data_IF_977855902606
#
_entry.id   IF_977855902606
#
_cell.length_a   1.000
_cell.length_b   1.000
_cell.length_c   1.000
_cell.angle_alpha   90.00
_cell.angle_beta   90.00
_cell.angle_gamma   90.00
#
_symmetry.space_group_name_H-M   'P 1'
#
loop_
_entity.id
_entity.type
_entity.pdbx_description
1 polymer ?
#
# COMPACT_ATOMS: atom_id res chain seq x y z
N UNK A 1 0.15 8.00 -9.85
CA UNK A 1 1.12 7.18 -10.37
C UNK A 1 2.53 7.36 -10.68
N UNK A 2 2.44 8.25 -11.22
CA UNK A 2 3.93 9.17 -11.79
C UNK A 2 4.85 9.57 -10.61
N UNK A 3 4.40 9.74 -9.48
CA UNK A 3 5.08 10.14 -7.58
C UNK A 3 5.34 8.78 -7.42
N UNK A 4 4.91 7.64 -7.42
CA UNK A 4 5.80 6.03 -6.90
C UNK A 4 6.37 5.47 -7.98
N UNK A 5 6.15 5.32 -9.25
CA UNK A 5 6.13 4.88 -10.36
C UNK A 5 7.40 5.50 -10.95
N UNK A 6 8.80 4.75 -10.82
CA UNK A 6 10.02 4.91 -12.30
C UNK A 6 9.34 6.11 -13.44
N UNK A 7 9.88 6.47 -13.98
CA UNK A 7 9.54 7.19 -15.37
C UNK A 7 10.12 5.74 -15.96
N UNK A 8 9.27 5.50 -17.42
CA UNK A 8 9.91 4.91 -18.12
C UNK A 8 9.56 5.52 -20.09
N UNK A 9 10.19 5.05 -20.69
CA UNK A 9 10.19 5.40 -22.51
C UNK A 9 9.19 4.74 -22.80
N UNK A 10 8.68 3.89 -22.14
CA UNK A 10 7.51 2.61 -23.24
C UNK A 10 6.02 2.59 -22.26
N UNK A 11 5.36 3.46 -22.69
CA UNK A 11 4.10 3.44 -22.02
C UNK A 11 2.55 3.45 -22.73
N UNK A 12 1.83 2.64 -22.44
CA UNK A 12 0.70 2.52 -23.67
C UNK A 12 -0.88 2.11 -22.72
N UNK A 13 -1.91 2.17 -23.11
CA UNK A 13 -2.98 1.95 -22.49
C UNK A 13 -4.22 2.17 -23.35
N UNK A 14 -5.74 1.87 -22.89
CA UNK A 14 -6.59 2.36 -23.64
C UNK A 14 -7.09 3.73 -24.00
N UNK A 15 -7.60 4.36 -24.47
CA UNK A 15 -8.19 5.87 -25.10
C UNK A 15 -8.99 6.09 -23.79
N UNK A 16 -9.69 5.51 -22.90
CA UNK A 16 -9.60 5.84 -22.12
C UNK A 16 -9.00 6.53 -20.48
N UNK A 17 -7.89 5.32 -20.55
CA UNK A 17 -6.72 5.12 -19.53
C UNK A 17 -5.72 5.09 -20.16
N UNK A 18 -4.98 6.37 -21.29
CA UNK A 18 -3.77 6.15 -22.02
C UNK A 18 -2.64 5.56 -21.39
N UNK A 19 -2.42 5.65 -20.06
CA UNK A 19 -1.05 5.28 -19.43
C UNK A 19 -1.37 4.54 -18.41
N UNK A 20 -1.99 3.55 -18.62
CA UNK A 20 -2.68 2.63 -17.83
C UNK A 20 -1.65 1.01 -17.52
N UNK A 21 -0.63 1.28 -18.52
CA UNK A 21 0.06 0.24 -18.68
C UNK A 21 1.95 1.03 -19.06
N UNK A 22 2.85 -0.05 -18.14
CA UNK A 22 4.29 0.98 -17.97
C UNK A 22 5.19 -0.31 -18.45
N UNK A 23 5.80 -0.33 -19.19
CA UNK A 23 7.30 -1.00 -19.20
C UNK A 23 8.38 -0.73 -18.55
N UNK A 24 8.95 -2.29 -17.97
CA UNK A 24 10.42 -1.81 -17.41
C UNK A 24 11.02 -2.88 -17.62
N UNK A 25 12.38 -2.88 -18.26
CA UNK A 25 13.69 -3.78 -18.20
C UNK A 25 13.55 -4.54 -16.88
N UNK A 26 13.64 -5.37 -16.25
CA UNK A 26 13.80 -6.15 -14.85
C UNK A 26 15.21 -6.85 -15.07
N UNK A 27 16.52 -5.96 -14.42
CA UNK A 27 17.47 -6.36 -14.88
C UNK A 27 18.21 -7.91 -13.80
N UNK A 28 17.22 -7.98 -12.53
CA UNK A 28 17.51 -9.32 -12.05
C UNK A 28 16.47 -10.49 -12.44
N UNK A 29 15.42 -10.80 -13.14
CA UNK A 29 14.38 -11.21 -13.48
C UNK A 29 14.73 -12.85 -13.35
N UNK A 30 14.32 -13.57 -13.19
CA UNK A 30 14.50 -14.98 -12.86
C UNK A 30 13.33 -15.45 -13.32
N UNK A 31 12.96 -17.17 -13.62
CA UNK A 31 11.79 -17.80 -14.03
C UNK A 31 10.97 -17.70 -12.62
N UNK A 32 10.75 -17.34 -11.78
CA UNK A 32 9.95 -17.39 -10.81
C UNK A 32 9.36 -16.30 -10.22
N UNK A 33 9.73 -15.32 -11.18
CA UNK A 33 9.07 -13.53 -11.56
C UNK A 33 7.76 -13.75 -12.54
N UNK A 34 6.71 -14.23 -11.91
CA UNK A 34 5.39 -14.22 -12.91
C UNK A 34 4.38 -13.45 -12.54
N UNK A 35 3.86 -13.05 -12.10
CA UNK A 35 2.56 -12.06 -11.60
C UNK A 35 2.43 -11.55 -10.03
N UNK A 36 2.10 -10.48 -9.78
CA UNK A 36 1.63 -9.90 -8.66
C UNK A 36 0.52 -9.12 -8.29
N UNK A 37 -0.16 -9.52 -7.62
CA UNK A 37 -0.84 -9.01 -7.67
C UNK A 37 -1.23 -7.94 -6.64
N UNK A 38 -1.81 -6.51 -6.18
CA UNK A 38 -2.13 -5.65 -5.60
C UNK A 38 -3.20 -5.39 -5.28
N UNK A 39 -4.13 -6.01 -4.15
CA UNK A 39 -5.69 -5.94 -4.01
C UNK A 39 -5.96 -5.35 -3.16
N UNK A 40 -7.37 -4.87 -3.05
CA UNK A 40 -8.18 -4.61 -1.59
C UNK A 40 -9.50 -5.17 -1.78
N UNK A 41 -10.22 -5.27 -0.75
CA UNK A 41 -11.32 -5.47 -0.58
C UNK A 41 -12.23 -4.12 -0.18
N UNK A 42 -12.91 -3.66 -0.93
CA UNK A 42 -13.99 -2.35 -0.13
C UNK A 42 -15.22 -2.78 0.30
N UNK A 43 -15.75 -1.97 1.24
CA UNK A 43 -16.78 -2.58 1.92
C UNK A 43 -17.97 -2.71 1.00
N UNK A 44 -18.07 -2.20 0.03
CA UNK A 44 -19.49 -2.19 -0.72
C UNK A 44 -19.34 -2.85 -2.23
N UNK A 45 -17.63 -3.91 -2.57
CA UNK A 45 -17.38 -3.66 -3.38
C UNK A 45 -17.07 -5.50 -3.12
N UNK A 46 -16.60 -5.59 -4.55
CA UNK A 46 -16.00 -6.80 -4.80
C UNK A 46 -14.51 -7.05 -4.36
N UNK A 47 -13.87 -7.69 -4.38
CA UNK A 47 -12.13 -7.50 -4.09
C UNK A 47 -11.67 -7.43 -5.31
N UNK A 48 -11.38 -5.80 -5.40
CA UNK A 48 -10.60 -4.75 -6.35
C UNK A 48 -8.82 -5.43 -6.58
N UNK A 49 -8.42 -5.78 -7.99
CA UNK A 49 -6.98 -5.21 -7.95
C UNK A 49 -6.72 -3.64 -7.86
N UNK A 50 -5.99 -3.22 -7.48
CA UNK A 50 -5.36 -1.92 -7.75
C UNK A 50 -4.36 -1.82 -8.38
N UNK A 51 -3.08 -2.56 -8.38
CA UNK A 51 -2.00 -2.69 -9.60
C UNK A 51 -2.30 -3.97 -9.38
N UNK A 52 -1.51 -4.53 -10.75
CA UNK A 52 -0.83 -5.63 -11.19
C UNK A 52 0.75 -5.66 -11.93
N UNK A 53 1.46 -6.62 -11.40
CA UNK A 53 2.72 -6.85 -12.48
C UNK A 53 2.86 -7.47 -12.89
N UNK A 54 2.91 -7.45 -14.14
CA UNK A 54 2.87 -9.03 -15.25
C UNK A 54 4.36 -9.18 -15.59
N UNK A 55 4.93 -10.69 -15.68
CA UNK A 55 6.31 -10.80 -15.90
C UNK A 55 6.34 -12.27 -17.11
N UNK A 56 6.72 -13.22 -16.42
CA UNK A 56 7.10 -14.43 -17.60
C UNK A 56 5.77 -15.65 -16.83
N UNK A 57 5.93 -15.59 -18.71
CA UNK A 57 4.46 -16.35 -18.52
C UNK A 57 2.79 -15.82 -18.86
N UNK A 58 3.00 -14.55 -18.75
CA UNK A 58 1.91 -13.46 -18.54
C UNK A 58 2.12 -12.65 -19.95
N UNK A 59 0.68 -12.52 -20.41
CA UNK A 59 0.66 -11.65 -21.79
C UNK A 59 -0.29 -10.84 -21.45
N UNK A 60 0.01 -9.11 -22.19
CA UNK A 60 -0.49 -8.50 -22.41
C UNK A 60 -0.70 -7.56 -23.65
N UNK A 61 -2.47 -7.19 -23.94
CA UNK A 61 -2.59 -7.05 -25.23
C UNK A 61 -1.99 -5.64 -25.21
N UNK A 62 -1.07 -5.20 -26.39
CA UNK A 62 -0.21 -3.89 -26.84
C UNK A 62 -0.77 -3.46 -28.02
N UNK A 63 -1.80 -3.75 -28.55
CA UNK A 63 -1.93 -3.30 -29.95
C UNK A 63 -3.04 -3.89 -30.20
N UNK A 64 -4.38 -3.52 -31.40
CA UNK A 64 -5.67 -3.87 -31.47
C UNK A 64 -6.94 -2.81 -30.52
N UNK A 65 -8.17 -3.30 -30.43
CA UNK A 65 -9.13 -3.12 -30.01
C UNK A 65 -9.20 -4.21 -29.09
N UNK A 66 -10.09 -4.15 -28.04
CA UNK A 66 -10.67 -4.44 -27.12
C UNK A 66 -12.32 -4.77 -27.55
N UNK A 67 -13.44 -5.54 -27.06
CA UNK A 67 -14.51 -5.95 -27.21
C UNK A 67 -15.75 -4.88 -27.42
N UNK A 68 -15.14 -3.75 -26.74
CA UNK A 68 -16.01 -2.66 -26.12
C UNK A 68 -15.88 -2.03 -27.15
N UNK A 69 -15.03 -1.72 -28.19
CA UNK A 69 -14.66 -0.86 -29.33
C UNK A 69 -13.58 -0.09 -28.79
N UNK A 70 -13.04 0.09 -27.99
CA UNK A 70 -11.90 0.61 -27.09
C UNK A 70 -10.56 0.65 -27.99
N UNK A 71 -9.62 1.75 -27.97
CA UNK A 71 -8.27 0.69 -28.70
C UNK A 71 -7.28 1.01 -27.50
N UNK A 72 -6.27 0.13 -28.29
CA UNK A 72 -5.48 0.50 -27.38
C UNK A 72 -4.26 1.52 -27.87
N UNK A 73 -3.57 2.71 -27.07
CA UNK A 73 -3.22 3.65 -27.84
C UNK A 73 -1.49 4.08 -27.10
N UNK A 74 -1.02 4.12 -27.55
CA UNK A 74 0.76 4.23 -27.05
C UNK A 74 1.21 5.77 -27.12
N UNK A 75 1.22 6.15 -25.93
CA UNK A 75 1.44 7.63 -25.45
C UNK A 75 3.22 7.81 -25.32
N UNK A 76 3.89 6.99 -25.47
CA UNK A 76 5.22 6.81 -24.98
C UNK A 76 6.16 5.73 -25.86
N UNK A 77 7.14 6.12 -27.18
CA UNK A 77 7.38 5.22 -27.91
C UNK A 77 9.44 4.52 -27.79
N UNK A 78 9.57 5.10 -26.16
CA UNK A 78 11.28 4.90 -26.22
C UNK A 78 11.43 3.86 -25.31
N UNK A 79 13.08 3.81 -24.76
CA UNK A 79 13.08 2.57 -24.20
C UNK A 79 12.40 2.21 -22.67
N UNK A 80 12.23 1.00 -22.38
CA UNK A 80 11.76 0.68 -21.08
C UNK A 80 12.92 0.56 -20.16
N UNK A 81 12.74 1.69 -19.41
CA UNK A 81 13.45 1.93 -18.16
C UNK A 81 14.22 0.77 -17.29
N UNK A 82 15.61 0.64 -17.03
CA UNK A 82 16.26 -0.60 -16.20
C UNK A 82 15.52 -0.42 -14.54
N UNK A 83 15.02 -1.44 -14.11
CA UNK A 83 14.86 -1.31 -12.55
C UNK A 83 15.06 -3.34 -12.05
N UNK A 84 15.16 -2.98 -10.68
CA UNK A 84 15.11 -4.60 -9.89
C UNK A 84 13.66 -4.94 -9.79
N UNK A 85 13.62 -6.05 -9.80
CA UNK A 85 12.46 -6.93 -9.10
C UNK A 85 11.78 -6.21 -8.01
N UNK A 86 12.88 -6.25 -6.86
CA UNK A 86 12.16 -5.65 -5.62
C UNK A 86 12.17 -4.01 -5.32
N UNK A 87 12.62 -3.35 -6.12
CA UNK A 87 12.55 -1.71 -6.39
C UNK A 87 10.85 -1.85 -7.24
N UNK A 88 10.63 -2.78 -8.43
CA UNK A 88 9.27 -2.65 -9.00
C UNK A 88 8.00 -2.99 -7.79
N UNK A 89 8.58 -4.52 -7.25
CA UNK A 89 7.53 -4.48 -6.21
C UNK A 89 6.88 -3.74 -5.42
N UNK A 90 8.53 -2.81 -4.50
CA UNK A 90 8.09 -1.94 -3.32
C UNK A 90 7.35 -0.72 -4.17
N UNK A 91 7.38 -0.34 -5.63
CA UNK A 91 7.10 1.10 -5.98
C UNK A 91 5.53 0.60 -6.07
N UNK A 92 5.26 -0.20 -6.60
CA UNK A 92 3.50 -0.89 -7.02
C UNK A 92 3.19 -0.77 -5.77
N UNK A 93 4.08 -1.49 -4.64
CA UNK A 93 3.16 -1.82 -2.92
C UNK A 93 3.04 -0.47 -2.76
N UNK A 94 3.83 1.24 -2.58
CA UNK A 94 3.25 1.68 -2.22
C UNK A 94 2.95 2.46 -3.51
N UNK A 95 2.32 2.83 -4.42
CA UNK A 95 1.34 2.97 -5.12
C UNK A 95 -0.17 2.59 -4.70
N UNK A 96 -0.16 1.47 -4.48
CA UNK A 96 -1.13 0.63 -4.18
C UNK A 96 -1.99 0.92 -2.25
N UNK A 97 -1.01 1.23 -1.53
CA UNK A 97 -1.35 2.28 -0.30
C UNK A 97 -1.84 3.57 -0.27
N UNK A 98 -1.19 3.96 -1.00
CA UNK A 98 -1.50 5.16 -1.65
C UNK A 98 -3.03 5.30 -2.34
N UNK A 99 -3.30 3.75 -3.05
CA UNK A 99 -4.91 4.10 -3.55
C UNK A 99 -5.97 3.78 -2.26
N UNK A 100 -5.33 2.60 -1.37
CA UNK A 100 -6.23 2.60 -0.04
C UNK A 100 -6.31 3.82 0.46
N UNK A 101 -5.27 4.43 1.13
CA UNK A 101 -5.47 5.88 1.94
C UNK A 101 -6.32 6.81 1.10
N UNK A 102 -6.34 7.38 -0.11
CA UNK A 102 -6.88 7.90 -0.67
C UNK A 102 -8.64 7.64 -1.08
N UNK A 103 -9.02 6.43 -1.15
CA UNK A 103 -9.99 5.79 -1.23
C UNK A 103 -10.80 6.07 0.15
N UNK A 104 -9.94 5.91 1.57
CA UNK A 104 -10.70 6.03 2.67
C UNK A 104 -10.11 7.40 3.08
N UNK A 105 -9.83 8.60 3.00
CA UNK A 105 -9.47 9.16 3.07
C UNK A 105 -10.39 10.73 3.74
N UNK A 106 -10.12 10.72 4.88
CA UNK A 106 -11.70 11.50 5.76
C UNK A 106 -11.77 13.07 5.15
N UNK A 107 -13.29 13.06 5.56
CA UNK A 107 -13.80 14.19 5.05
C UNK A 107 -13.14 15.61 5.71
N UNK A 108 -12.92 16.80 5.13
CA UNK A 108 -12.53 18.00 6.24
C UNK A 108 -12.89 17.65 7.73
N UNK A 109 -12.36 18.46 8.16
CA UNK A 109 -12.49 18.62 9.84
C UNK A 109 -12.04 16.96 10.61
N UNK A 110 -12.20 15.85 9.81
CA UNK A 110 -11.65 14.55 10.49
C UNK A 110 -10.27 14.08 10.32
N UNK A 111 -9.62 14.77 8.73
CA UNK A 111 -8.41 14.60 8.22
C UNK A 111 -7.15 14.55 9.42
N UNK A 112 -7.06 15.48 10.04
CA UNK A 112 -5.81 15.28 11.04
C UNK A 112 -6.11 14.06 12.04
N UNK A 113 -7.12 13.78 12.77
CA UNK A 113 -7.50 12.39 12.96
C UNK A 113 -7.15 11.21 12.28
N UNK A 114 -7.48 11.11 10.95
CA UNK A 114 -7.38 10.35 9.87
C UNK A 114 -5.64 10.25 9.91
N UNK A 115 -4.82 11.10 9.68
CA UNK A 115 -3.71 10.94 9.11
C UNK A 115 -2.94 10.68 10.57
N UNK A 116 -2.90 11.25 11.44
CA UNK A 116 -1.88 10.91 12.41
C UNK A 116 -2.35 9.28 13.27
N UNK A 117 -3.83 8.84 13.19
CA UNK A 117 -3.54 7.17 12.91
C UNK A 117 -3.07 6.60 11.72
N UNK A 118 -3.42 6.68 10.84
CA UNK A 118 -2.90 6.67 9.32
C UNK A 118 -0.85 6.45 9.74
N UNK A 119 -0.35 7.36 10.11
CA UNK A 119 0.70 7.82 10.51
C UNK A 119 1.27 6.88 10.93
N UNK A 120 0.78 6.69 12.25
CA UNK A 120 0.83 5.37 13.39
C UNK A 120 0.75 4.07 13.02
N UNK A 121 -0.46 3.96 11.94
CA UNK A 121 -0.67 2.28 11.34
C UNK A 121 0.85 2.17 10.13
N UNK A 122 1.18 2.94 9.84
CA UNK A 122 2.75 2.87 9.25
C UNK A 122 4.03 2.68 9.25
N UNK A 123 3.96 3.14 10.74
CA UNK A 123 5.09 3.64 11.69
C UNK A 123 5.01 2.13 12.52
N UNK A 124 4.18 1.91 13.11
CA UNK A 124 3.88 0.44 13.29
C UNK A 124 4.33 -0.88 12.94
N UNK A 125 3.28 -1.07 11.39
CA UNK A 125 4.16 -2.16 10.48
C UNK A 125 5.84 -1.53 9.61
N UNK A 126 6.56 -0.61 10.36
CA UNK A 126 7.71 -0.29 10.08
C UNK A 126 7.77 0.31 8.58
N UNK A 127 7.00 0.76 8.28
CA UNK A 127 7.10 1.35 6.57
C UNK A 127 8.31 2.56 7.31
N UNK A 128 9.27 2.93 6.38
CA UNK A 128 10.64 3.54 6.45
C UNK A 128 9.85 4.85 6.55
N UNK A 129 10.71 5.69 7.36
CA UNK A 129 10.34 7.26 7.56
C UNK A 129 9.84 8.36 6.37
N UNK A 130 11.13 7.93 5.16
CA UNK A 130 10.95 8.26 3.64
C UNK A 130 9.56 7.84 2.34
N UNK A 131 9.82 6.56 2.87
CA UNK A 131 8.34 5.85 2.26
C UNK A 131 6.77 6.45 2.86
N UNK A 132 6.83 6.83 4.62
CA UNK A 132 5.93 7.23 4.95
C UNK A 132 5.70 8.70 4.27
N UNK A 133 6.73 9.87 4.59
CA UNK A 133 6.06 11.03 3.82
C UNK A 133 6.29 10.85 2.68
N UNK A 134 6.60 10.15 1.25
CA UNK A 134 6.16 9.82 0.52
C UNK A 134 4.79 9.63 0.13
N UNK A 135 4.31 8.67 0.85
CA UNK A 135 2.55 8.38 0.95
C UNK A 135 1.98 9.54 1.39
N UNK A 136 2.09 10.15 2.40
CA UNK A 136 1.55 10.95 3.09
C UNK A 136 1.48 12.32 2.41
N UNK A 137 2.66 13.07 1.53
CA UNK A 137 2.88 13.61 0.66
C UNK A 137 1.42 13.73 -0.66
N UNK A 138 1.63 12.71 -1.33
CA UNK A 138 1.27 12.48 -2.29
C UNK A 138 -0.43 12.45 -2.37
N UNK A 139 -0.90 11.71 -1.10
CA UNK A 139 -2.04 11.78 -0.61
C UNK A 139 -3.08 12.56 -0.03
N UNK A 140 -2.20 13.77 0.32
CA UNK A 140 -2.38 15.00 1.24
C UNK A 140 -2.84 15.65 -0.21
N UNK A 141 -1.71 16.02 -0.88
CA UNK A 141 -2.00 16.54 -2.20
C UNK A 141 -2.89 16.73 -3.37
N UNK A 142 -3.01 15.12 -3.07
CA UNK A 142 -4.51 14.59 -3.99
C UNK A 142 -5.67 15.12 -3.52
N UNK A 143 -5.53 14.84 -1.98
CA UNK A 143 -6.82 15.44 -1.44
C UNK A 143 -6.97 16.94 -0.54
N UNK A 144 -6.19 17.80 -1.54
CA UNK A 144 -6.01 19.09 -1.20
C UNK A 144 -6.48 19.76 -0.04
N UNK A 145 -5.14 18.70 0.69
CA UNK A 145 -5.00 19.27 2.27
C UNK A 145 -3.96 19.55 2.48
N UNK A 146 -3.50 20.14 3.89
CA UNK A 146 -1.98 20.91 3.83
C UNK A 146 -1.23 19.77 4.45
N UNK A 147 -0.46 20.13 3.05
CA UNK A 147 1.04 19.28 2.91
C UNK A 147 2.23 19.02 4.01
N UNK A 148 2.37 20.47 4.04
CA UNK A 148 3.32 20.61 5.48
C UNK A 148 3.09 20.00 6.80
N UNK A 149 1.57 20.80 6.92
CA UNK A 149 1.01 19.91 8.37
C UNK A 149 1.59 18.76 8.25
N UNK A 150 0.82 17.74 7.25
CA UNK A 150 1.06 16.53 7.56
C UNK A 150 2.74 16.07 7.56
N UNK A 151 3.56 16.39 6.82
CA UNK A 151 4.81 16.15 6.55
C UNK A 151 5.49 16.23 8.27
N UNK A 152 5.17 17.41 8.80
CA UNK A 152 5.61 17.64 10.39
C UNK A 152 5.16 16.50 11.26
N UNK A 153 3.90 16.16 11.03
CA UNK A 153 3.44 14.98 12.03
C UNK A 153 4.01 13.60 11.62
N UNK A 154 4.86 13.32 10.34
CA UNK A 154 5.04 12.26 10.03
C UNK A 154 6.62 12.27 10.97
N UNK A 155 7.54 13.25 10.81
CA UNK A 155 8.25 13.55 11.51
C UNK A 155 8.48 13.70 12.71
N UNK A 156 7.64 13.72 13.41
CA UNK A 156 7.19 13.84 15.05
C UNK A 156 6.96 12.38 15.66
N UNK A 157 5.96 11.84 14.62
CA UNK A 157 5.50 10.61 14.96
C UNK A 157 6.79 9.31 14.87
N UNK A 158 7.79 9.62 14.11
CA UNK A 158 8.96 8.86 13.38
C UNK A 158 10.36 9.38 14.81
N UNK A 159 10.16 10.54 15.44
CA UNK A 159 11.09 10.51 16.44
C UNK A 159 11.00 10.06 17.38
N UNK A 160 9.73 9.68 18.02
CA UNK A 160 8.96 8.51 18.89
C UNK A 160 10.03 7.66 19.39
N UNK A 161 9.99 6.78 20.43
CA UNK A 161 10.56 5.77 20.94
C UNK A 161 9.27 4.37 20.30
N UNK A 162 9.80 3.67 20.09
CA UNK A 162 8.98 2.62 19.69
C UNK A 162 8.29 2.02 20.75
N UNK A 163 8.48 1.96 22.46
CA UNK A 163 7.49 1.68 23.43
C UNK A 163 6.49 2.55 23.96
N UNK A 164 6.34 4.07 23.38
CA UNK A 164 5.37 5.03 23.57
C UNK A 164 3.89 4.08 22.57
N UNK A 165 2.78 4.36 23.29
CA UNK A 165 1.39 4.51 22.76
C UNK A 165 1.35 4.98 21.82
N UNK A 166 0.82 4.84 20.07
CA UNK A 166 0.73 5.44 19.28
C UNK A 166 -0.98 5.16 18.95
N UNK A 167 -1.50 5.86 18.60
CA UNK A 167 -2.92 5.00 17.68
C UNK A 167 -2.52 4.67 16.50
N UNK A 168 -3.16 3.43 16.21
CA UNK A 168 -2.37 2.94 14.62
C UNK A 168 -3.85 2.68 14.80
N UNK A 169 -3.44 1.45 13.28
CA UNK A 169 -4.56 0.73 12.44
C UNK A 169 -5.59 0.14 13.28
N UNK A 170 -5.92 0.08 14.39
CA UNK A 170 -6.63 -0.60 15.15
C UNK A 170 -8.09 0.42 15.26
N UNK A 171 -7.57 1.48 16.16
CA UNK A 171 -8.20 2.98 16.25
C UNK A 171 -8.55 3.51 14.48
N UNK A 172 -7.46 3.26 13.71
CA UNK A 172 -8.10 4.05 12.19
C UNK A 172 -8.95 3.01 11.72
N UNK A 173 -9.51 1.75 12.21
CA UNK A 173 -10.75 0.70 11.42
C UNK A 173 -11.82 1.09 12.48
N UNK A 174 -11.69 1.48 13.84
CA UNK A 174 -12.83 2.08 14.30
C UNK A 174 -13.58 2.86 14.23
N UNK A 175 -12.37 4.16 14.54
CA UNK A 175 -12.96 5.70 14.10
C UNK A 175 -14.10 5.32 12.64
N UNK A 176 -13.08 4.71 11.58
CA UNK A 176 -13.03 4.99 9.75
C UNK A 176 -13.49 4.22 9.70
N UNK A 177 -14.52 3.27 10.44
CA UNK A 177 -15.32 2.25 9.88
C UNK A 177 -14.59 1.19 9.10
N UNK A 178 -13.64 0.57 9.14
CA UNK A 178 -12.98 -0.24 8.06
C UNK A 178 -13.50 -1.34 9.01
N UNK A 179 -13.63 -2.44 7.97
CA UNK A 179 -14.06 -3.96 8.10
C UNK A 179 -13.13 -4.64 8.53
N UNK A 180 -12.50 -6.18 8.58
CA UNK A 180 -11.91 -7.11 9.05
C UNK A 180 -11.33 -7.42 8.13
N UNK A 181 -12.03 -7.18 6.84
CA UNK A 181 -11.38 -7.64 5.35
C UNK A 181 -10.53 -6.83 4.69
N UNK A 182 -10.87 -5.06 5.11
CA UNK A 182 -9.77 -4.40 4.69
C UNK A 182 -8.69 -3.99 5.35
N UNK A 183 -8.95 -4.20 6.74
CA UNK A 183 -7.57 -4.31 8.18
C UNK A 183 -7.01 -5.32 7.24
N UNK A 184 -7.07 -6.73 6.97
CA UNK A 184 -6.12 -7.62 6.23
C UNK A 184 -5.88 -7.20 5.41
N UNK A 185 -6.46 -6.58 4.17
CA UNK A 185 -5.65 -6.19 2.81
C UNK A 185 -4.40 -5.28 2.99
N UNK A 186 -5.12 -4.42 3.77
CA UNK A 186 -4.30 -3.36 3.93
C UNK A 186 -2.92 -3.86 4.76
N UNK A 187 -2.81 -4.81 5.67
CA UNK A 187 -1.65 -5.12 6.28
C UNK A 187 -1.08 -5.77 5.80
N UNK A 188 -1.84 -6.68 4.39
CA UNK A 188 -0.59 -7.36 3.28
C UNK A 188 -0.11 -6.10 2.84
N UNK A 189 -0.70 -5.07 1.95
CA UNK A 189 0.24 -4.14 1.36
C UNK A 189 1.15 -3.90 1.89
N UNK A 190 1.05 -3.35 3.41
CA UNK A 190 2.36 -3.15 4.18
C UNK A 190 3.12 -3.61 4.51
N UNK A 191 2.91 -4.89 4.32
CA UNK A 191 4.41 -6.44 3.98
C UNK A 191 4.91 -5.77 3.19
N UNK A 192 4.21 -6.02 1.55
CA UNK A 192 4.61 -6.01 0.18
C UNK A 192 5.66 -4.38 0.61
N UNK A 193 5.20 -3.58 0.65
CA UNK A 193 6.12 -2.26 1.01
C UNK A 193 7.36 -2.75 2.00
N UNK A 194 7.25 -3.03 3.15
CA UNK A 194 8.37 -3.48 3.90
C UNK A 194 9.51 -4.55 3.34
N UNK A 195 8.88 -5.57 2.61
CA UNK A 195 9.66 -6.73 1.98
C UNK A 195 9.37 -7.58 2.93
N UNK A 196 8.05 -7.65 3.87
CA UNK A 196 7.95 -9.14 4.95
C UNK A 196 6.99 -9.78 3.78
N UNK A 197 7.03 -11.54 3.82
CA UNK A 197 6.24 -11.84 2.57
C UNK A 197 5.01 -12.60 3.80
N UNK A 198 4.97 -12.25 4.82
CA UNK A 198 3.49 -12.68 6.18
C UNK A 198 4.21 -11.88 7.37
N UNK A 199 2.84 -11.38 8.09
CA UNK A 199 3.38 -11.89 9.30
C UNK A 199 3.90 -13.39 9.86
N UNK A 200 4.94 -13.49 10.46
CA UNK A 200 4.86 -14.31 11.03
C UNK A 200 3.89 -14.69 11.88
N UNK A 201 2.95 -16.08 12.18
CA UNK A 201 2.02 -16.16 12.58
C UNK A 201 1.82 -16.20 13.96
N UNK A 202 3.06 -15.21 14.62
CA UNK A 202 3.48 -15.08 16.04
C UNK A 202 2.40 -14.00 16.39
N UNK A 203 1.77 -13.30 15.32
CA UNK A 203 1.19 -11.68 15.91
C UNK A 203 0.04 -12.49 16.71
N UNK A 204 -0.50 -13.44 16.39
CA UNK A 204 -1.81 -13.84 16.77
C UNK A 204 -1.36 -14.89 17.96
N UNK A 205 -0.29 -15.58 18.13
CA UNK A 205 0.22 -16.45 18.82
C UNK A 205 0.41 -15.63 20.22
N UNK A 206 0.94 -13.91 19.96
CA UNK A 206 1.46 -13.06 20.76
C UNK A 206 0.44 -12.57 21.79
N UNK A 207 -0.72 -12.32 20.84
CA UNK A 207 -2.00 -11.94 21.73
C UNK A 207 -2.31 -12.75 22.07
N UNK A 208 -2.52 -13.81 21.88
CA UNK A 208 -3.19 -15.51 22.73
C UNK A 208 -2.27 -15.48 24.07
N UNK A 209 -0.70 -15.38 23.71
CA UNK A 209 -0.09 -16.12 24.57
C UNK A 209 -0.69 -14.90 25.55
N UNK A 210 0.10 -13.71 25.65
CA UNK A 210 -0.72 -12.55 26.46
C UNK A 210 -1.81 -12.62 27.01
N UNK A 211 -2.73 -13.16 26.44
CA UNK A 211 -3.87 -13.78 26.84
C UNK A 211 -4.02 -14.65 27.79
N UNK A 212 -3.29 -16.00 27.26
CA UNK A 212 -2.98 -17.20 28.02
C UNK A 212 -2.12 -17.03 29.11
N UNK A 213 -0.95 -15.81 29.27
CA UNK A 213 -0.22 -15.68 30.32
C UNK A 213 -1.04 -14.85 31.43
N UNK A 214 -1.89 -13.58 30.83
CA UNK A 214 -2.60 -13.23 32.10
C UNK A 214 -3.62 -14.48 32.54
N UNK A 215 -4.24 -14.72 31.92
CA UNK A 215 -5.37 -15.62 32.41
C UNK A 215 -4.62 -16.57 33.59
N UNK A 216 -3.04 -17.35 33.00
CA UNK A 216 -2.53 -17.91 33.73
C UNK A 216 -2.01 -16.83 35.25
N UNK A 217 -1.50 -16.13 34.79
CA UNK A 217 -1.22 -14.97 35.93
C UNK A 217 -2.44 -14.60 37.13
N UNK A 218 -3.64 -15.03 36.47
CA UNK A 218 -4.80 -14.49 37.45
C UNK A 218 -5.20 -16.05 38.57
N UNK A 219 -4.86 -17.14 37.70
CA UNK A 219 -4.63 -18.16 38.52
C UNK A 219 -3.42 -18.84 39.73
N UNK A 220 -1.97 -17.99 39.46
CA UNK A 220 -1.47 -18.13 40.48
C UNK A 220 -1.19 -16.88 41.73
N UNK A 221 -2.36 -15.82 41.63
CA UNK A 221 -2.45 -15.19 42.35
C UNK A 221 -4.33 -14.75 43.07
N UNK A 222 -4.59 -16.23 42.70
CA UNK A 222 -5.84 -16.65 43.72
C UNK A 222 -5.58 -18.07 44.47
N UNK A 223 -4.12 -18.47 44.87
CA UNK A 223 -3.77 -19.45 45.53
C UNK A 223 -2.35 -18.64 46.73
#
# INVERSE_FOLDING_TARGET
ADYFLPKTGLEFGRESTPRSHRLYKVIDINKKHTRTYYSFKDQDKDKQMLVEIRANKHYTMCAGQYDNGEKVVWTSYGEPSEITWDSLCKANALLSVACVILRKYANKGLRNEYIKKMIGALWYHKVDEADCKKLIEACAGVASDDVNERLARVTDIYKRDRTEQIEGLPKLAEEFNWNDDEVKDFKKLLYKVTGRDSLPEYTHTFVNDITYMMKQKKYYDLN
#
